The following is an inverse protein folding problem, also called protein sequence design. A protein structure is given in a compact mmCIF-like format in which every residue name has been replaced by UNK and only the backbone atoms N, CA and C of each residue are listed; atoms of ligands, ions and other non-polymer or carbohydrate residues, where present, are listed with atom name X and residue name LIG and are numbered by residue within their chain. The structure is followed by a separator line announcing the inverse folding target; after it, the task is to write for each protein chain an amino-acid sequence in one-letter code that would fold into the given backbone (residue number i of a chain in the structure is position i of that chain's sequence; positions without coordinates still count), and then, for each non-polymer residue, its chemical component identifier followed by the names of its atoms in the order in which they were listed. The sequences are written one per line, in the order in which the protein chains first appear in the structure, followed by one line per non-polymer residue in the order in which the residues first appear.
data_IF_668061743104
#
_entry.id   IF_668061743104
#
_cell.length_a   1.000
_cell.length_b   1.000
_cell.length_c   1.000
_cell.angle_alpha   90.00
_cell.angle_beta   90.00
_cell.angle_gamma   90.00
#
_symmetry.space_group_name_H-M   'P 1'
#
loop_
_entity.id
_entity.type
_entity.pdbx_description
1 polymer ?
#
# COMPACT_ATOMS: atom_id res chain seq x y z
N UNK A 1 -2.82 8.99 16.36
CA UNK A 1 -2.46 7.87 15.05
C UNK A 1 -3.24 8.32 14.27
N UNK A 2 -2.57 8.95 12.95
CA UNK A 2 -3.10 8.73 12.01
C UNK A 2 -3.46 7.81 10.67
N UNK A 3 -4.78 7.54 10.77
CA UNK A 3 -5.59 6.39 9.79
C UNK A 3 -6.05 6.62 8.54
N UNK A 4 -5.82 5.96 7.51
CA UNK A 4 -6.57 5.83 6.10
C UNK A 4 -6.95 4.73 5.92
N UNK A 5 -8.28 4.86 5.41
CA UNK A 5 -9.45 3.89 5.36
C UNK A 5 -10.70 3.40 6.61
N UNK A 6 -12.29 2.86 5.93
CA UNK A 6 -13.16 3.22 6.53
C UNK A 6 -13.38 2.50 7.69
N UNK A 7 -12.55 1.45 7.78
CA UNK A 7 -12.60 0.38 9.08
C UNK A 7 -11.55 -0.11 9.52
N UNK A 8 -10.94 -0.48 10.27
CA UNK A 8 -10.16 -0.77 11.56
C UNK A 8 -8.81 -1.40 10.61
N UNK A 9 -8.44 -1.63 9.75
CA UNK A 9 -7.11 -1.92 8.80
C UNK A 9 -6.35 -0.90 8.13
N UNK A 10 -5.32 -0.55 8.50
CA UNK A 10 -4.29 0.40 7.45
C UNK A 10 -4.49 0.13 6.16
N UNK A 11 -4.77 0.94 4.68
CA UNK A 11 -4.93 0.66 3.61
C UNK A 11 -3.61 0.85 3.08
N UNK A 12 -3.08 -0.60 3.06
CA UNK A 12 -1.93 -0.25 2.25
C UNK A 12 -1.90 -0.09 0.47
N UNK A 13 -2.78 -0.59 0.10
CA UNK A 13 -2.79 -0.70 -1.03
C UNK A 13 -4.14 -0.39 -1.49
N UNK A 14 -4.28 0.45 -2.23
CA UNK A 14 -6.03 0.92 -3.12
C UNK A 14 -6.19 1.64 -4.32
N UNK A 15 -7.46 0.71 -5.21
CA UNK A 15 -7.36 1.08 -7.03
C UNK A 15 -8.01 2.13 -7.23
N UNK A 16 -8.75 2.98 -5.81
CA UNK A 16 -9.35 4.51 -5.94
C UNK A 16 -7.95 5.85 -6.30
N UNK A 17 -8.44 6.45 -6.44
CA UNK A 17 -7.81 7.87 -6.57
C UNK A 17 -8.09 8.94 -5.52
N UNK A 18 -9.34 7.84 -4.60
CA UNK A 18 -9.73 9.06 -3.74
C UNK A 18 -9.44 8.51 -2.17
N UNK A 19 -8.74 9.29 -1.26
CA UNK A 19 -7.57 9.55 0.11
C UNK A 19 -8.77 10.13 1.30
N UNK A 20 -8.82 8.83 2.15
CA UNK A 20 -10.03 9.54 3.15
C UNK A 20 -8.93 9.37 4.36
N UNK A 21 -8.75 10.59 4.82
CA UNK A 21 -7.75 10.37 6.33
C UNK A 21 -8.88 10.63 6.98
N UNK A 22 -8.16 9.63 8.48
CA UNK A 22 -9.14 10.14 9.90
C UNK A 22 -8.29 10.20 10.82
N UNK A 23 -8.55 10.84 11.84
CA UNK A 23 -7.70 11.19 12.94
C UNK A 23 -7.98 11.56 13.78
N UNK A 24 -7.60 11.55 15.47
CA UNK A 24 -7.69 12.22 16.42
C UNK A 24 -6.97 12.58 17.10
N UNK A 25 -7.20 14.09 17.41
CA UNK A 25 -6.11 14.85 18.44
C UNK A 25 -6.79 15.71 19.06
N UNK A 26 -6.37 15.69 20.34
CA UNK A 26 -6.67 16.06 21.89
C UNK A 26 -5.49 17.01 22.00
N UNK A 27 -5.61 18.48 22.85
CA UNK A 27 -5.03 18.88 23.66
C UNK A 27 -5.69 19.56 25.16
N UNK A 28 -5.14 19.03 26.34
CA UNK A 28 -5.80 19.20 27.31
C UNK A 28 -5.66 20.67 28.31
N UNK A 29 -4.34 20.87 27.93
CA UNK A 29 -3.88 22.29 28.64
C UNK A 29 -4.84 23.65 27.82
N UNK A 30 -4.37 23.48 26.21
CA UNK A 30 -4.51 24.89 25.21
C UNK A 30 -5.94 24.21 24.47
N UNK A 31 -6.14 23.20 24.32
CA UNK A 31 -7.45 22.69 22.73
C UNK A 31 -6.29 23.18 21.55
N UNK A 32 -7.19 22.21 20.51
CA UNK A 32 -6.65 22.26 19.43
C UNK A 32 -7.18 23.20 18.68
N UNK A 33 -6.31 24.35 17.66
CA UNK A 33 -6.98 25.43 17.15
C UNK A 33 -7.65 24.47 15.57
N UNK A 34 -6.73 24.53 15.15
CA UNK A 34 -6.84 23.89 13.63
C UNK A 34 -5.84 23.09 13.28
N UNK A 35 -6.22 22.53 11.91
CA UNK A 35 -5.38 21.22 11.59
C UNK A 35 -5.05 21.72 9.96
N UNK A 36 -4.13 21.15 9.33
CA UNK A 36 -3.59 21.38 7.80
C UNK A 36 -3.10 19.66 7.11
N UNK A 37 -3.30 19.68 6.19
CA UNK A 37 -3.20 18.30 5.52
C UNK A 37 -2.71 18.74 4.56
N UNK A 38 -1.11 17.98 4.03
CA UNK A 38 -0.62 17.83 2.59
C UNK A 38 -0.45 16.61 2.11
N UNK A 39 -0.26 16.41 0.96
CA UNK A 39 -0.16 15.26 0.53
C UNK A 39 1.00 14.88 -0.59
N UNK A 40 1.80 14.12 -0.82
CA UNK A 40 2.92 13.93 -1.58
C UNK A 40 3.25 12.02 -1.84
N UNK A 41 4.07 12.82 -2.37
CA UNK A 41 4.61 11.24 -3.01
C UNK A 41 6.28 10.58 -2.07
N UNK A 42 6.53 11.61 -1.49
CA UNK A 42 7.22 11.43 -0.26
C UNK A 42 6.93 11.86 1.36
N UNK A 43 7.74 11.02 2.19
CA UNK A 43 6.93 11.46 3.47
C UNK A 43 7.18 12.48 4.22
N UNK A 44 6.53 13.82 4.26
CA UNK A 44 6.45 15.02 5.19
C UNK A 44 6.10 15.99 3.59
N UNK A 45 6.25 15.16 2.46
CA UNK A 45 6.14 16.49 1.30
C UNK A 45 4.20 17.02 0.76
N UNK A 46 4.46 17.63 -0.39
CA UNK A 46 3.22 18.15 -0.39
C UNK A 46 2.97 18.55 -2.18
N UNK A 47 4.12 17.93 -2.75
CA UNK A 47 4.02 17.66 -4.46
C UNK A 47 2.03 17.90 -4.91
N UNK A 48 1.62 16.50 -4.67
CA UNK A 48 0.16 16.59 -4.65
C UNK A 48 -0.63 17.18 -4.11
N UNK A 49 -0.74 17.42 -2.98
CA UNK A 49 -1.60 18.65 -2.42
C UNK A 49 -0.76 19.37 -1.43
N UNK A 50 -1.16 20.56 -1.28
CA UNK A 50 -0.07 21.56 -0.11
C UNK A 50 -0.60 21.97 1.05
N UNK A 51 0.01 21.92 2.49
CA UNK A 51 -0.98 22.07 3.48
C UNK A 51 -2.27 23.34 3.97
N UNK A 52 -2.85 22.60 3.30
CA UNK A 52 -4.30 23.56 3.64
C UNK A 52 -4.70 23.34 4.78
N UNK A 53 -5.54 24.14 5.46
CA UNK A 53 -6.54 23.92 6.54
C UNK A 53 -7.80 23.24 6.27
N UNK A 54 -8.07 22.21 7.59
CA UNK A 54 -8.99 21.32 7.22
C UNK A 54 -9.97 21.92 8.06
N UNK A 55 -11.52 21.94 7.59
CA UNK A 55 -12.56 22.19 8.30
C UNK A 55 -13.15 20.96 9.56
N UNK A 56 -12.44 20.42 9.69
CA UNK A 56 -13.03 19.28 10.34
C UNK A 56 -11.53 18.47 10.93
N UNK A 57 -11.47 18.68 12.79
CA UNK A 57 -10.84 17.87 13.24
C UNK A 57 -10.64 16.17 13.17
N UNK A 58 -11.20 15.12 12.91
CA UNK A 58 -11.48 14.04 12.38
C UNK A 58 -10.76 13.46 11.22
N UNK A 59 -11.28 14.23 10.28
CA UNK A 59 -11.30 13.52 8.82
C UNK A 59 -11.04 14.67 7.87
N UNK A 60 -10.35 14.03 6.77
CA UNK A 60 -10.57 14.92 5.45
C UNK A 60 -10.45 13.94 3.66
N UNK A 61 -11.13 14.21 2.82
CA UNK A 61 -11.07 13.62 1.85
C UNK A 61 -11.01 13.99 0.76
N UNK A 62 -9.92 13.88 -0.22
CA UNK A 62 -9.45 13.98 -1.25
C UNK A 62 -9.34 13.28 -2.67
N UNK A 63 -9.90 14.47 -3.71
CA UNK A 63 -9.49 13.09 -5.06
C UNK A 63 -8.65 13.41 -5.43
N UNK A 64 -7.97 13.06 -6.33
CA UNK A 64 -6.78 13.08 -6.62
C UNK A 64 -6.40 12.23 -7.68
N UNK A 65 -7.96 12.23 -8.90
CA UNK A 65 -8.10 11.75 -10.05
C UNK A 65 -7.14 12.60 -10.95
N UNK A 66 -6.52 11.71 -12.17
CA UNK A 66 -5.30 12.43 -12.72
C UNK A 66 -4.37 13.08 -12.57
N UNK A 67 -3.67 12.35 -11.31
CA UNK A 67 -2.42 13.19 -10.35
C UNK A 67 -1.88 12.09 -9.79
N UNK A 68 -2.33 10.58 -9.82
CA UNK A 68 -1.57 9.25 -9.45
C UNK A 68 -1.50 8.66 -10.61
N UNK A 69 -1.13 7.72 -10.60
CA UNK A 69 -0.57 6.59 -12.07
C UNK A 69 -0.34 5.05 -11.21
N UNK A 70 -0.25 4.41 -11.55
CA UNK A 70 0.15 3.07 -11.12
C UNK A 70 1.23 2.40 -10.69
N UNK A 71 1.14 2.25 -9.14
CA UNK A 71 2.57 1.98 -8.25
C UNK A 71 2.91 2.94 -7.34
N UNK A 72 2.31 4.56 -7.59
CA UNK A 72 2.25 5.69 -6.84
C UNK A 72 1.89 5.19 -5.66
N UNK A 73 3.05 6.00 -4.50
CA UNK A 73 3.14 5.36 -3.24
C UNK A 73 2.27 7.07 -2.23
N UNK A 74 1.42 7.90 -2.37
CA UNK A 74 0.80 8.78 -1.62
C UNK A 74 1.13 8.81 -0.21
N UNK A 75 2.12 9.89 0.27
CA UNK A 75 2.15 9.89 1.67
C UNK A 75 1.22 10.88 2.19
N UNK A 76 0.67 11.11 3.64
CA UNK A 76 -0.40 12.18 3.80
C UNK A 76 0.76 12.53 5.31
N UNK A 77 0.66 13.63 5.22
CA UNK A 77 1.38 14.75 6.67
C UNK A 77 0.03 15.32 7.31
N UNK A 78 -0.67 15.42 8.42
CA UNK A 78 -1.21 16.04 9.66
C UNK A 78 -0.40 17.15 9.94
N UNK A 79 -0.71 18.24 9.99
CA UNK A 79 -0.11 19.37 11.26
C UNK A 79 -1.11 20.19 11.57
N UNK A 80 -1.11 20.12 13.16
CA UNK A 80 -2.43 20.69 14.41
C UNK A 80 -1.77 21.70 14.96
N UNK A 81 -2.48 22.63 15.15
CA UNK A 81 -1.61 23.59 16.18
C UNK A 81 -3.08 24.10 17.08
N UNK A 82 -2.38 24.31 18.24
CA UNK A 82 -2.96 25.00 19.53
C UNK A 82 -3.07 26.37 20.09
N UNK A 83 -4.13 26.35 20.68
CA UNK A 83 -4.39 28.06 21.32
C UNK A 83 -2.88 28.67 21.77
N UNK A 84 -1.70 27.88 22.27
CA UNK A 84 -0.50 28.29 22.63
C UNK A 84 0.41 28.86 21.28
N UNK A 85 0.21 28.20 20.34
CA UNK A 85 0.77 28.46 19.79
C UNK A 85 2.07 27.64 19.09
N UNK A 86 1.48 26.08 19.77
CA UNK A 86 2.23 25.29 19.69
C UNK A 86 1.97 24.22 18.39
N UNK A 87 2.84 23.50 17.84
CA UNK A 87 2.54 22.75 16.71
C UNK A 87 3.13 21.44 16.73
N UNK A 88 2.26 20.34 15.80
CA UNK A 88 2.93 18.93 15.82
C UNK A 88 2.54 18.33 14.95
N UNK A 89 3.24 17.74 14.47
CA UNK A 89 2.82 17.02 12.79
C UNK A 89 2.67 15.50 13.28
N UNK A 90 2.50 14.80 11.61
CA UNK A 90 2.75 13.23 11.85
C UNK A 90 2.69 12.76 10.74
N UNK A 91 2.89 12.22 9.70
CA UNK A 91 2.83 11.45 8.50
C UNK A 91 2.79 9.88 8.69
N UNK A 92 1.61 9.22 7.65
CA UNK A 92 1.50 8.65 7.58
C UNK A 92 2.17 7.35 6.73
N UNK A 93 2.36 6.19 6.53
CA UNK A 93 3.14 5.19 6.22
C UNK A 93 3.06 5.01 4.57
N UNK A 94 1.83 5.51 4.10
CA UNK A 94 1.31 5.82 2.97
C UNK A 94 0.52 4.45 2.28
N UNK A 95 -0.10 5.37 1.39
CA UNK A 95 -0.81 4.10 0.35
C UNK A 95 -0.77 4.18 -0.91
N UNK A 96 -0.46 2.72 -1.62
CA UNK A 96 -0.18 2.49 -3.35
C UNK A 96 -1.19 2.24 -3.87
N UNK A 97 -0.88 2.96 -5.08
CA UNK A 97 -2.11 2.91 -6.26
C UNK A 97 -2.03 1.72 -7.22
N UNK A 98 -2.88 0.73 -6.99
CA UNK A 98 -2.94 -0.28 -7.72
C UNK A 98 -3.80 -0.43 -9.12
N UNK A 99 -4.01 0.06 -9.80
CA UNK A 99 -4.75 0.18 -11.04
C UNK A 99 -4.48 -0.83 -12.36
N UNK A 100 -3.64 -1.49 -12.30
CA UNK A 100 -2.83 -2.63 -13.37
C UNK A 100 -2.60 -3.61 -12.43
N UNK A 101 -3.48 -5.23 -13.25
CA UNK A 101 -2.80 -6.69 -12.59
C UNK A 101 -1.50 -6.47 -13.28
N UNK A 102 -1.09 -7.88 -12.30
CA UNK A 102 0.69 -8.33 -12.93
C UNK A 102 0.86 -8.65 -14.02
N UNK A 103 1.93 -8.40 -14.65
CA UNK A 103 2.38 -8.75 -15.90
C UNK A 103 2.99 -9.96 -15.88
N UNK A 104 2.12 -10.97 -17.24
CA UNK A 104 2.33 -12.22 -17.48
C UNK A 104 3.09 -12.34 -18.76
N UNK A 105 2.95 -11.85 -19.78
CA UNK A 105 3.49 -11.99 -20.95
C UNK A 105 4.82 -12.96 -21.11
N UNK A 106 5.95 -12.59 -20.17
CA UNK A 106 6.81 -13.62 -20.06
C UNK A 106 6.39 -14.95 -19.15
N UNK A 107 5.51 -14.74 -18.59
CA UNK A 107 5.41 -16.32 -17.54
C UNK A 107 5.24 -17.23 -18.25
N UNK A 108 6.14 -18.35 -17.57
CA UNK A 108 6.44 -19.43 -18.11
C UNK A 108 6.22 -20.57 -16.86
N UNK A 109 5.74 -22.01 -16.69
CA UNK A 109 5.65 -22.62 -16.33
C UNK A 109 5.96 -23.94 -16.83
N UNK A 110 7.11 -24.62 -15.95
CA UNK A 110 7.78 -25.50 -16.38
C UNK A 110 7.61 -27.14 -15.35
N UNK A 111 7.40 -27.65 -15.75
CA UNK A 111 7.26 -29.34 -14.92
C UNK A 111 8.91 -30.03 -14.93
N UNK A 112 9.57 -29.92 -13.81
CA UNK A 112 10.67 -30.07 -13.34
C UNK A 112 10.93 -31.89 -12.84
N UNK A 113 11.71 -32.65 -13.79
CA UNK A 113 11.96 -34.22 -13.28
C UNK A 113 12.55 -34.56 -12.71
N UNK A 114 12.73 -35.36 -11.65
CA UNK A 114 13.81 -35.84 -11.07
C UNK A 114 15.04 -36.34 -12.21
N UNK A 115 16.42 -36.14 -12.06
CA UNK A 115 17.12 -37.52 -12.61
C UNK A 115 16.82 -38.47 -12.11
N UNK A 116 16.18 -39.17 -12.87
CA UNK A 116 15.98 -40.60 -13.02
C UNK A 116 17.65 -41.33 -12.91
N UNK A 117 17.79 -42.11 -11.22
CA UNK A 117 18.99 -42.41 -11.31
C UNK A 117 19.42 -44.00 -11.88
N UNK A 118 20.21 -44.51 -12.55
CA UNK A 118 20.29 -45.43 -13.30
C UNK A 118 20.25 -46.79 -13.04
N UNK A 119 20.05 -47.08 -11.27
CA UNK A 119 19.68 -48.52 -10.98
C UNK A 119 17.88 -48.56 -10.93
N UNK A 120 17.53 -49.56 -11.50
CA UNK A 120 16.11 -49.81 -11.52
C UNK A 120 16.07 -50.42 -10.48
N UNK A 121 14.53 -50.22 -9.99
CA UNK A 121 13.90 -49.79 -8.45
C UNK A 121 13.66 -51.11 -8.79
N UNK A 122 13.74 -51.60 -7.38
CA UNK A 122 13.70 -53.15 -6.43
C UNK A 122 11.94 -52.38 -5.82
N UNK A 123 10.81 -53.22 -6.38
CA UNK A 123 10.14 -53.09 -5.63
C UNK A 123 8.85 -51.62 -4.64
N UNK A 124 8.27 -50.93 -5.78
CA UNK A 124 7.24 -50.08 -5.49
C UNK A 124 7.21 -49.36 -3.90
N UNK A 125 8.20 -48.07 -5.26
CA UNK A 125 8.24 -46.48 -4.76
C UNK A 125 8.26 -45.75 -5.90
N UNK A 126 7.27 -45.84 -6.45
CA UNK A 126 7.78 -44.09 -7.81
C UNK A 126 7.21 -43.06 -6.90
N UNK A 127 8.05 -42.08 -6.65
CA UNK A 127 7.16 -40.71 -6.61
C UNK A 127 6.39 -40.42 -7.53
N UNK A 128 5.28 -40.80 -7.42
CA UNK A 128 4.55 -39.45 -7.91
C UNK A 128 4.28 -38.11 -7.03
N UNK A 129 5.40 -37.59 -8.04
CA UNK A 129 5.19 -36.19 -7.08
C UNK A 129 5.66 -35.29 -8.56
N UNK A 130 5.04 -34.23 -8.92
CA UNK A 130 5.10 -33.04 -9.86
C UNK A 130 5.59 -32.32 -9.20
N UNK A 131 6.80 -31.64 -9.69
CA UNK A 131 7.75 -30.56 -9.51
C UNK A 131 7.30 -29.99 -10.17
N UNK A 132 7.04 -28.85 -10.41
CA UNK A 132 6.66 -27.24 -11.01
C UNK A 132 7.28 -25.96 -10.73
N UNK A 133 8.21 -25.23 -11.51
CA UNK A 133 8.69 -24.03 -11.79
C UNK A 133 7.89 -23.74 -12.01
N UNK A 134 8.13 -21.58 -12.18
CA UNK A 134 7.39 -20.71 -12.51
C UNK A 134 8.25 -19.32 -12.50
N UNK A 135 8.54 -18.89 -13.32
CA UNK A 135 9.09 -17.30 -13.68
C UNK A 135 8.52 -16.32 -14.99
N UNK A 136 8.89 -15.14 -14.47
CA UNK A 136 8.16 -14.21 -15.71
C UNK A 136 7.04 -13.43 -15.32
N UNK A 137 6.47 -13.68 -14.05
CA UNK A 137 5.46 -12.69 -13.58
C UNK A 137 5.90 -11.54 -13.26
N UNK A 138 5.39 -10.18 -13.64
CA UNK A 138 6.07 -9.47 -12.54
C UNK A 138 5.39 -8.40 -12.44
N UNK A 139 5.60 -7.47 -11.09
CA UNK A 139 4.56 -6.39 -10.98
C UNK A 139 5.29 -5.03 -9.96
N UNK A 140 4.88 -3.71 -10.55
CA UNK A 140 5.92 -2.84 -10.13
C UNK A 140 5.72 -2.77 -8.42
N UNK A 141 4.21 -3.09 -7.98
CA UNK A 141 3.37 -3.19 -6.48
C UNK A 141 3.75 -4.17 -6.03
N UNK A 142 4.37 -5.13 -6.55
CA UNK A 142 4.76 -6.92 -6.01
C UNK A 142 3.67 -7.72 -6.04
N UNK A 143 4.08 -8.88 -5.84
CA UNK A 143 2.60 -9.98 -6.07
C UNK A 143 2.61 -10.55 -5.14
N UNK A 144 1.38 -10.07 -5.05
CA UNK A 144 0.78 -11.46 -3.48
C UNK A 144 1.05 -12.59 -3.46
N UNK A 145 0.28 -13.44 -4.32
CA UNK A 145 -0.11 -15.06 -4.32
C UNK A 145 0.14 -15.43 -5.60
N UNK A 146 0.90 -16.64 -6.01
CA UNK A 146 0.22 -17.12 -6.80
C UNK A 146 -0.33 -18.52 -6.65
N UNK A 147 -1.15 -18.98 -7.29
CA UNK A 147 -2.21 -19.88 -7.29
C UNK A 147 -1.81 -21.25 -8.83
N UNK A 148 -2.21 -22.20 -8.70
CA UNK A 148 -2.22 -23.12 -9.30
C UNK A 148 -3.36 -23.72 -9.00
N UNK A 149 -4.15 -23.84 -10.94
CA UNK A 149 -5.39 -24.86 -10.39
C UNK A 149 -5.62 -25.82 -11.30
#
# INVERSE_FOLDING_TARGET
MQRDGGDEEDVDFQQSDVITLHWNVTDDESGVDFCEVALGLSPGSGEVHQFTQQPSLYSATFDLSGHLTHGDTVYSTLRCHNYAGMTSHVTSDGVTIVTQPPNSDHASVETVSETQSYYPSRAFHQSTVIHLSWEGFFDVTGIRNYQVT
#
